data_IF_860087655172
#
_entry.id   IF_860087655172
#
_cell.length_a   1.000
_cell.length_b   1.000
_cell.length_c   1.000
_cell.angle_alpha   90.00
_cell.angle_beta   90.00
_cell.angle_gamma   90.00
#
_symmetry.space_group_name_H-M   'P 1'
#
loop_
_entity.id
_entity.type
_entity.pdbx_description
1 polymer ?
#
# COMPACT_ATOMS: atom_id res chain seq x y z
N UNK A 1 -6.87 -2.08 -5.40
CA UNK A 1 -6.21 -3.55 -4.81
C UNK A 1 -6.85 -3.74 -3.59
N UNK A 2 -6.28 -5.28 -3.76
CA UNK A 2 -7.05 -6.24 -2.31
C UNK A 2 -6.45 -6.41 -1.59
N UNK A 3 -6.68 -6.93 -0.22
CA UNK A 3 -5.77 -6.97 0.71
C UNK A 3 -5.02 -8.50 0.82
N UNK A 4 -3.95 -8.08 1.04
CA UNK A 4 -2.78 -9.42 0.68
C UNK A 4 -1.91 -8.86 -0.73
N UNK A 5 -2.34 -7.66 -1.75
CA UNK A 5 -1.70 -7.46 -3.01
C UNK A 5 -0.54 -7.47 -2.26
N UNK A 6 0.85 -7.08 -3.00
CA UNK A 6 1.88 -6.55 -2.71
C UNK A 6 2.06 -5.06 -4.08
N UNK A 7 2.24 -4.21 -3.20
CA UNK A 7 2.49 -2.76 -3.83
C UNK A 7 3.52 -1.97 -3.60
N UNK A 8 4.23 -1.36 -4.98
CA UNK A 8 5.12 -0.76 -4.83
C UNK A 8 4.82 0.52 -4.70
N UNK A 9 5.36 1.46 -3.78
CA UNK A 9 5.24 3.04 -3.82
C UNK A 9 5.86 3.57 -4.64
N UNK A 10 5.28 4.37 -5.80
CA UNK A 10 6.72 4.76 -6.68
C UNK A 10 7.55 5.76 -6.50
N UNK A 11 6.84 6.64 -5.62
CA UNK A 11 8.03 7.57 -4.76
C UNK A 11 9.44 7.19 -4.26
N UNK A 12 8.79 5.83 -3.75
CA UNK A 12 10.27 5.56 -2.51
C UNK A 12 10.43 4.64 -3.08
N UNK A 13 10.04 3.86 -4.01
CA UNK A 13 10.11 2.56 -4.24
C UNK A 13 10.14 1.31 -3.96
N UNK A 14 9.28 1.47 -2.23
CA UNK A 14 9.01 0.64 -1.47
C UNK A 14 8.02 -0.61 -1.50
N UNK A 15 8.36 -1.52 -1.54
CA UNK A 15 7.22 -2.96 -1.63
C UNK A 15 6.78 -2.99 -0.37
N UNK A 16 5.66 -3.34 0.00
CA UNK A 16 4.62 -3.45 0.85
C UNK A 16 3.25 -4.42 0.96
N UNK A 17 2.63 -4.70 1.69
CA UNK A 17 1.55 -5.59 1.49
C UNK A 17 0.35 -4.77 2.09
N UNK A 18 -0.60 -4.63 0.96
CA UNK A 18 -1.98 -3.81 1.20
C UNK A 18 -2.72 -4.50 2.46
N UNK A 19 -2.62 -3.65 3.47
CA UNK A 19 -3.82 -4.54 4.58
C UNK A 19 -5.52 -4.25 4.46
N UNK A 20 -5.96 -3.52 3.87
CA UNK A 20 -7.12 -2.77 3.82
C UNK A 20 -6.70 -1.13 4.10
N UNK A 21 -8.40 -0.70 4.58
CA UNK A 21 -9.21 0.74 4.72
C UNK A 21 -8.94 0.99 6.21
N UNK A 22 -8.18 1.40 6.72
CA UNK A 22 -8.83 2.14 8.01
C UNK A 22 -8.68 3.54 8.51
N UNK A 23 -9.84 4.02 9.22
CA UNK A 23 -9.72 5.46 9.65
C UNK A 23 -9.56 6.59 8.21
N UNK A 24 -9.77 5.87 7.00
CA UNK A 24 -10.11 7.00 5.52
C UNK A 24 -8.66 7.19 5.14
N UNK A 25 -7.91 6.11 5.64
CA UNK A 25 -5.89 5.53 5.22
C UNK A 25 -5.94 4.24 4.49
N UNK A 26 -5.16 4.35 3.93
CA UNK A 26 -4.50 2.58 3.13
C UNK A 26 -3.85 2.19 4.10
N UNK A 27 -4.28 0.73 4.33
CA UNK A 27 -3.40 0.47 5.45
C UNK A 27 -1.89 -0.67 4.85
N UNK A 28 -0.52 -0.46 5.03
CA UNK A 28 0.17 -1.43 4.39
C UNK A 28 1.20 -1.77 5.21
N UNK A 29 1.53 -2.81 5.13
CA UNK A 29 2.40 -3.68 6.03
C UNK A 29 3.93 -3.92 5.03
N UNK A 30 5.22 -3.26 6.16
CA UNK A 30 6.50 -2.91 5.75
C UNK A 30 7.33 -3.83 6.68
N UNK A 31 7.95 -4.95 5.65
CA UNK A 31 9.22 -5.39 6.67
C UNK A 31 10.02 -4.67 7.48
N UNK A 32 10.14 -3.43 7.35
CA UNK A 32 11.05 -2.55 8.40
C UNK A 32 10.36 -1.87 9.22
N UNK A 33 9.19 -1.08 8.71
CA UNK A 33 9.05 -0.45 9.58
C UNK A 33 7.07 -0.75 10.18
N UNK A 34 6.88 -2.22 9.69
CA UNK A 34 5.82 -2.55 9.84
C UNK A 34 4.26 -1.78 9.50
N UNK A 35 3.70 -1.50 10.63
CA UNK A 35 2.42 -0.96 9.45
C UNK A 35 2.47 0.63 9.29
N UNK A 36 2.23 0.73 8.14
CA UNK A 36 2.27 2.09 7.74
C UNK A 36 0.74 2.06 7.09
N UNK A 37 0.60 4.00 7.07
CA UNK A 37 -0.42 4.41 6.69
C UNK A 37 -0.74 5.62 6.02
N UNK A 38 -1.25 5.78 4.63
CA UNK A 38 -1.18 6.71 3.53
C UNK A 38 -2.64 7.39 3.17
N UNK A 39 -2.99 8.38 4.05
CA UNK A 39 -3.89 9.07 3.74
C UNK A 39 -4.69 8.71 2.31
N UNK A 40 -6.20 8.28 1.92
CA UNK A 40 -6.60 7.84 0.67
C UNK A 40 -6.07 8.82 -0.31
N UNK A 41 -6.62 10.23 -0.29
CA UNK A 41 -6.44 11.14 -1.28
C UNK A 41 -5.04 11.57 -1.51
N UNK A 42 -3.94 11.39 -0.84
CA UNK A 42 -2.29 12.09 -1.01
C UNK A 42 -1.81 10.53 -1.55
N UNK A 43 -2.43 9.29 -1.79
CA UNK A 43 -1.82 8.53 -2.52
C UNK A 43 -3.13 7.70 -3.66
N UNK A 44 -3.07 8.41 -4.73
CA UNK A 44 -3.87 8.23 -6.23
C UNK A 44 -3.36 7.11 -6.71
N UNK A 45 -4.34 6.36 -8.18
CA UNK A 45 -3.36 5.14 -8.15
C UNK A 45 -2.51 5.22 -9.23
N UNK A 46 -2.25 6.86 -9.68
CA UNK A 46 -0.94 7.32 -10.16
C UNK A 46 0.78 7.21 -9.43
N UNK A 47 0.37 7.04 -8.00
CA UNK A 47 1.07 6.77 -7.15
C UNK A 47 1.72 5.52 -6.57
N UNK A 48 1.15 4.59 -6.99
CA UNK A 48 1.33 3.12 -6.65
C UNK A 48 1.07 2.28 -7.29
N UNK A 49 1.80 1.20 -7.54
CA UNK A 49 1.87 0.06 -8.42
C UNK A 49 0.98 -1.13 -8.03
N UNK A 50 0.25 -2.38 -8.74
CA UNK A 50 -0.30 -3.36 -7.90
C UNK A 50 1.00 -4.13 -8.68
N UNK A 51 1.79 -4.86 -7.83
CA UNK A 51 2.92 -5.80 -8.60
C UNK A 51 2.46 -6.92 -8.49
N UNK A 52 1.72 -7.71 -7.88
CA UNK A 52 1.54 -9.01 -7.23
C UNK A 52 -0.05 -8.87 -6.91
N UNK A 53 -0.85 -9.69 -7.28
CA UNK A 53 -2.63 -9.56 -6.74
C UNK A 53 -2.45 -10.71 -6.09
N UNK A 54 -2.78 -10.76 -4.84
CA UNK A 54 -3.95 -11.76 -3.85
C UNK A 54 -4.81 -12.45 -4.43
N UNK A 55 -4.53 -13.90 -4.49
CA UNK A 55 -5.81 -14.55 -5.64
C UNK A 55 -6.16 -16.07 -4.14
#
# INVERSE_FOLDING_TARGET
MQVGDLVRIIKSGQIVVYLGIAGGCYEFWHHKWKNCYFAIDTLPPEKYEVISESR
#
